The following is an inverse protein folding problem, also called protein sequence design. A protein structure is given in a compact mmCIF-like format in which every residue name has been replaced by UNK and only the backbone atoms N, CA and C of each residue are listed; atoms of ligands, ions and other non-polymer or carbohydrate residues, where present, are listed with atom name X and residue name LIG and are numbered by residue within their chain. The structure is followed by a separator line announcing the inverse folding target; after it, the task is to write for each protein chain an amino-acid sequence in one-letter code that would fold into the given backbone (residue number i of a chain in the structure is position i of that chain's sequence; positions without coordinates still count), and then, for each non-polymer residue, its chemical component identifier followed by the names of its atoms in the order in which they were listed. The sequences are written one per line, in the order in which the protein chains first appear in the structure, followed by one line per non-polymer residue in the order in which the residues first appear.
data_IF_979515423675
#
_entry.id   IF_979515423675
#
_cell.length_a   1.000
_cell.length_b   1.000
_cell.length_c   1.000
_cell.angle_alpha   90.00
_cell.angle_beta   90.00
_cell.angle_gamma   90.00
#
_symmetry.space_group_name_H-M   'P 1'
#
loop_
_entity.id
_entity.type
_entity.pdbx_description
1 polymer ?
#
# COMPACT_ATOMS: atom_id res chain seq x y z
N UNK A 1 -11.49 -4.21 7.38
CA UNK A 1 -10.06 -5.08 6.39
C UNK A 1 -9.03 -3.89 7.40
N UNK A 2 -7.52 -4.39 7.71
CA UNK A 2 -6.66 -3.78 7.98
C UNK A 2 -5.56 -3.13 7.18
N UNK A 3 -5.34 -1.68 7.06
CA UNK A 3 -4.43 -1.65 5.53
C UNK A 3 -3.50 -2.23 5.28
N UNK A 4 -2.83 -3.15 6.25
CA UNK A 4 -1.90 -4.17 5.78
C UNK A 4 -2.47 -4.99 4.86
N UNK A 5 -3.60 -5.53 5.10
CA UNK A 5 -4.82 -6.58 4.47
C UNK A 5 -5.02 -5.98 2.88
N UNK A 6 -5.12 -4.82 3.19
CA UNK A 6 -5.86 -3.99 1.71
C UNK A 6 -4.55 -3.51 0.60
N UNK A 7 -3.36 -3.40 1.62
CA UNK A 7 -2.09 -3.01 0.64
C UNK A 7 -2.32 -4.53 0.01
N UNK A 8 -2.00 -5.27 0.88
CA UNK A 8 -1.82 -6.87 0.31
C UNK A 8 -2.85 -6.83 -1.01
N UNK A 9 -4.29 -6.86 -0.62
CA UNK A 9 -5.32 -7.38 -1.73
C UNK A 9 -5.33 -6.06 -3.13
N UNK A 10 -4.85 -4.91 -2.99
CA UNK A 10 -4.32 -4.52 -4.11
C UNK A 10 -3.41 -4.47 -5.05
N UNK A 11 -2.28 -4.84 -4.31
CA UNK A 11 -1.35 -5.62 -5.01
C UNK A 11 -1.55 -6.95 -5.78
N UNK A 12 -2.37 -7.61 -5.25
CA UNK A 12 -2.55 -9.03 -5.85
C UNK A 12 -3.53 -9.17 -6.66
N UNK A 13 -4.33 -7.80 -6.69
CA UNK A 13 -5.42 -7.41 -8.41
C UNK A 13 -4.74 -7.33 -8.93
N UNK A 14 -3.42 -6.20 -8.68
CA UNK A 14 -2.35 -6.22 -9.95
C UNK A 14 -1.82 -7.25 -10.25
N UNK A 15 -1.50 -8.30 -9.77
CA UNK A 15 -0.62 -9.38 -9.91
C UNK A 15 0.30 -9.15 -9.87
N UNK A 16 1.06 -8.28 -8.72
CA UNK A 16 2.21 -7.64 -8.78
C UNK A 16 2.74 -9.06 -7.36
N UNK A 17 4.04 -9.24 -7.40
CA UNK A 17 4.81 -9.93 -6.26
C UNK A 17 4.91 -8.57 -5.32
N UNK A 18 5.14 -9.18 -3.96
CA UNK A 18 6.09 -7.62 -3.12
C UNK A 18 7.41 -7.34 -4.17
N UNK A 19 8.17 -8.18 -4.35
CA UNK A 19 9.36 -7.18 -5.08
C UNK A 19 9.13 -6.57 -6.29
N UNK A 20 8.03 -7.02 -6.97
CA UNK A 20 7.65 -5.85 -8.44
C UNK A 20 6.91 -4.40 -7.81
N UNK A 21 6.15 -4.84 -6.74
CA UNK A 21 5.35 -3.47 -6.15
C UNK A 21 6.38 -2.57 -5.93
N UNK A 22 7.19 -3.01 -4.91
CA UNK A 22 8.31 -2.76 -4.19
C UNK A 22 8.97 -1.54 -5.30
N UNK A 23 9.89 -2.49 -6.22
CA UNK A 23 10.60 -1.77 -7.46
C UNK A 23 9.09 -0.61 -7.95
N UNK A 24 8.29 -1.20 -8.26
CA UNK A 24 7.28 0.05 -8.75
C UNK A 24 7.26 1.24 -7.86
N UNK A 25 7.04 1.03 -6.44
CA UNK A 25 6.88 2.15 -5.76
C UNK A 25 8.20 2.71 -5.24
N UNK A 26 9.33 2.10 -5.79
CA UNK A 26 10.60 2.52 -5.31
C UNK A 26 11.29 2.48 -3.90
N UNK A 27 10.58 1.65 -3.14
CA UNK A 27 10.71 1.07 -2.06
C UNK A 27 11.53 -0.40 -1.69
N UNK A 28 12.25 -0.54 -0.34
CA UNK A 28 12.79 -1.70 -0.17
C UNK A 28 11.53 -3.19 -0.11
N UNK A 29 12.12 -3.99 -0.39
CA UNK A 29 10.97 -5.38 -0.35
C UNK A 29 10.53 -5.21 1.27
N UNK A 30 11.43 -5.19 2.24
CA UNK A 30 11.39 -5.23 3.47
C UNK A 30 10.22 -4.20 4.10
N UNK A 31 10.24 -3.17 3.25
CA UNK A 31 9.17 -2.00 3.71
C UNK A 31 7.72 -2.47 3.18
N UNK A 32 7.98 -3.58 1.84
CA UNK A 32 6.52 -3.79 1.66
C UNK A 32 5.76 -5.10 2.42
N UNK A 33 7.18 -5.89 2.79
CA UNK A 33 6.37 -6.43 3.92
C UNK A 33 5.58 -6.11 5.39
N UNK A 34 6.44 -5.43 5.45
CA UNK A 34 5.97 -4.69 6.98
C UNK A 34 4.96 -3.87 7.02
N UNK A 35 4.93 -3.39 5.72
CA UNK A 35 3.42 -2.65 5.62
C UNK A 35 2.01 -3.70 5.65
N UNK A 36 2.29 -4.91 4.71
CA UNK A 36 0.87 -5.78 4.84
C UNK A 36 1.47 -6.56 6.15
N UNK A 37 2.66 -6.74 7.01
CA UNK A 37 2.07 -7.20 8.28
C UNK A 37 1.68 -6.14 9.17
N UNK A 38 1.31 -4.91 8.95
CA UNK A 38 0.98 -4.30 9.77
C UNK A 38 1.65 -3.56 11.12
N UNK A 39 3.03 -3.98 10.35
CA UNK A 39 4.37 -3.29 11.53
C UNK A 39 4.52 -1.88 11.47
N UNK A 40 4.56 -1.31 10.34
CA UNK A 40 4.83 -0.01 9.73
C UNK A 40 3.74 0.28 8.67
N UNK A 41 2.99 1.67 8.31
CA UNK A 41 2.00 2.07 7.60
C UNK A 41 2.98 3.24 6.56
N UNK A 42 2.70 3.29 5.26
CA UNK A 42 3.33 4.41 4.82
C UNK A 42 2.99 5.41 4.79
N UNK A 43 4.40 6.30 4.27
CA UNK A 43 4.50 7.97 4.82
C UNK A 43 3.75 8.47 3.46
N UNK A 44 3.49 9.99 3.55
CA UNK A 44 3.02 10.50 2.95
C UNK A 44 3.58 10.47 1.69
N UNK A 45 4.79 10.70 1.20
CA UNK A 45 5.40 10.43 -0.08
C UNK A 45 5.52 8.84 -0.95
N UNK A 46 5.23 7.84 0.16
CA UNK A 46 4.63 6.22 -0.08
C UNK A 46 2.84 6.38 -0.70
N UNK A 47 2.58 6.82 -0.47
CA UNK A 47 1.08 6.94 -0.74
C UNK A 47 0.67 7.57 -1.67
N UNK A 48 1.66 9.30 -2.11
CA UNK A 48 1.57 9.56 -3.17
C UNK A 48 1.83 8.14 -4.52
N UNK A 49 3.20 7.44 -4.35
CA UNK A 49 3.24 6.60 -5.05
C UNK A 49 2.36 5.27 -5.47
N UNK A 50 1.29 4.63 -3.98
CA UNK A 50 0.54 3.94 -4.18
C UNK A 50 -0.76 4.53 -4.50
N UNK A 51 -1.29 5.55 -5.13
CA UNK A 51 -2.21 6.79 -5.62
C UNK A 51 -1.88 6.36 -7.32
N UNK A 52 -0.57 6.92 -7.55
CA UNK A 52 -0.51 6.58 -9.25
C UNK A 52 -0.40 5.27 -9.69
N UNK A 53 0.13 4.06 -8.72
CA UNK A 53 0.30 2.87 -8.89
C UNK A 53 -1.34 2.53 -8.85
N UNK A 54 -2.46 2.90 -8.36
CA UNK A 54 -3.84 2.27 -8.23
C UNK A 54 -4.19 2.90 -9.11
N UNK A 55 -3.92 4.36 -9.79
CA UNK A 55 -4.83 4.93 -10.92
C UNK A 55 -4.02 4.18 -12.09
N UNK A 56 -2.65 3.91 -12.48
CA UNK A 56 -2.37 3.45 -13.59
C UNK A 56 -3.00 1.65 -13.47
N UNK A 57 -3.20 1.18 -12.78
CA UNK A 57 -4.13 -0.39 -12.77
C UNK A 57 -5.36 -0.67 -12.82
N UNK A 58 -6.15 1.21 -12.89
CA UNK A 58 -7.61 1.10 -12.44
C UNK A 58 -7.78 -0.13 -11.33
N UNK A 59 -7.34 0.39 -10.07
CA UNK A 59 -7.60 -0.09 -8.57
C UNK A 59 -7.99 1.37 -7.71
N UNK A 60 -8.94 0.79 -6.95
CA UNK A 60 -9.95 1.87 -6.10
C UNK A 60 -8.58 2.04 -4.86
N UNK A 61 -7.66 3.32 -4.93
CA UNK A 61 -7.46 3.75 -3.94
C UNK A 61 -8.17 4.26 -2.90
N UNK A 62 -8.87 4.81 -2.55
CA UNK A 62 -10.09 4.82 -1.71
C UNK A 62 -9.97 3.98 -0.30
N UNK A 63 -10.15 2.82 -0.64
CA UNK A 63 -9.93 1.89 0.59
C UNK A 63 -8.58 1.63 1.01
N UNK A 64 -7.75 2.04 0.63
CA UNK A 64 -6.11 2.19 1.11
C UNK A 64 -6.18 3.56 2.15
N UNK A 65 -6.61 4.44 1.07
CA UNK A 65 -6.50 6.00 1.92
C UNK A 65 -7.51 6.07 3.27
N UNK A 66 -8.48 5.40 3.03
CA UNK A 66 -9.77 5.09 4.25
C UNK A 66 -8.79 4.42 5.21
N UNK A 67 -8.01 3.45 5.12
CA UNK A 67 -7.87 2.72 6.51
C UNK A 67 -6.22 3.43 6.69
N UNK A 68 -5.52 4.10 5.99
CA UNK A 68 -4.32 4.78 5.93
C UNK A 68 -4.66 5.71 7.08
N UNK A 69 -5.94 6.39 6.64
CA UNK A 69 -6.40 7.62 7.16
C UNK A 69 -6.73 7.58 8.68
N UNK A 70 -7.79 6.00 9.09
CA UNK A 70 -8.24 5.86 10.40
C UNK A 70 -6.55 5.37 11.48
N UNK A 71 -5.80 5.14 10.56
CA UNK A 71 -4.76 4.22 11.24
C UNK A 71 -3.85 5.46 12.01
N UNK A 72 -3.86 6.52 11.11
CA UNK A 72 -3.22 8.23 11.53
C UNK A 72 -3.83 8.58 12.77
N UNK A 73 -5.38 8.24 12.94
CA UNK A 73 -6.27 9.11 13.65
C UNK A 73 -5.80 8.45 15.26
N UNK A 74 -5.82 7.04 15.08
CA UNK A 74 -5.36 6.20 16.10
C UNK A 74 -4.20 6.54 17.02
N UNK A 75 -3.02 7.05 16.39
CA UNK A 75 -1.73 7.42 16.72
C UNK A 75 -1.69 9.07 17.12
#
# INVERSE_FOLDING_TARGET
MSLGETIRLTRQKALYTQEDFAKELNVALSTINRWELNKAKPNMKAMRAIKVFCDNNNLDYALIENEWLNRSVEE
#
